data_IF_461130598750
#
_entry.id   IF_461130598750
#
_cell.length_a   1.000
_cell.length_b   1.000
_cell.length_c   1.000
_cell.angle_alpha   90.00
_cell.angle_beta   90.00
_cell.angle_gamma   90.00
#
_symmetry.space_group_name_H-M   'P 1'
#
loop_
_entity.id
_entity.type
_entity.pdbx_description
1 polymer ?
#
# COMPACT_ATOMS: atom_id res chain seq x y z
N UNK A 1 26.28 2.61 -10.24
CA UNK A 1 25.75 3.16 -9.30
C UNK A 1 26.44 4.53 -9.38
N UNK A 2 27.80 4.07 -9.05
CA UNK A 2 28.89 5.47 -9.41
C UNK A 2 28.80 6.44 -10.00
N UNK A 3 28.45 5.92 -11.13
CA UNK A 3 28.24 6.83 -12.86
C UNK A 3 26.82 7.23 -12.81
N UNK A 4 25.86 7.10 -11.81
CA UNK A 4 24.94 8.20 -11.84
C UNK A 4 25.24 9.15 -10.46
N UNK A 5 25.69 8.89 -10.09
CA UNK A 5 26.30 10.09 -8.91
C UNK A 5 27.09 10.95 -9.78
N UNK A 6 27.87 10.62 -10.34
CA UNK A 6 28.87 11.25 -11.23
C UNK A 6 28.23 12.47 -11.83
N UNK A 7 27.01 11.51 -13.12
CA UNK A 7 25.68 12.76 -13.67
C UNK A 7 25.28 13.58 -13.23
N UNK A 8 24.63 13.19 -12.17
CA UNK A 8 23.92 14.30 -11.20
C UNK A 8 24.99 15.29 -10.58
N UNK A 9 26.19 14.74 -10.40
CA UNK A 9 27.15 15.92 -9.49
C UNK A 9 27.28 16.94 -11.43
N UNK A 10 27.38 16.49 -12.40
CA UNK A 10 27.57 17.12 -13.59
C UNK A 10 26.49 17.95 -14.07
N UNK A 11 25.29 17.83 -14.03
CA UNK A 11 23.87 18.04 -14.34
C UNK A 11 23.40 18.95 -13.30
N UNK A 12 24.09 19.04 -11.68
CA UNK A 12 23.32 19.81 -11.02
C UNK A 12 23.79 21.56 -11.09
N UNK A 13 23.06 22.10 -11.66
CA UNK A 13 23.22 23.78 -12.19
C UNK A 13 23.01 24.42 -11.02
N UNK A 14 24.03 25.91 -11.10
CA UNK A 14 23.93 26.91 -9.91
C UNK A 14 22.76 27.32 -9.19
N UNK A 15 21.65 27.23 -10.26
CA UNK A 15 20.35 27.76 -9.64
C UNK A 15 19.87 26.70 -8.58
N UNK A 16 19.65 25.32 -8.77
CA UNK A 16 19.50 24.06 -7.97
C UNK A 16 20.13 24.66 -6.65
N UNK A 17 21.55 24.58 -6.40
CA UNK A 17 21.99 24.76 -5.26
C UNK A 17 21.57 26.39 -4.42
N UNK A 18 21.24 27.43 -4.99
CA UNK A 18 20.29 28.58 -4.56
C UNK A 18 19.15 28.29 -4.22
N UNK A 19 17.85 27.55 -4.87
CA UNK A 19 16.59 26.90 -4.32
C UNK A 19 17.03 25.66 -3.08
N UNK A 20 18.06 25.03 -3.17
CA UNK A 20 18.11 24.04 -2.07
C UNK A 20 18.72 24.75 -0.62
N UNK A 21 19.37 26.02 -0.99
CA UNK A 21 19.77 26.44 0.11
C UNK A 21 18.71 28.06 0.85
N UNK A 22 17.99 27.99 -0.05
CA UNK A 22 16.60 28.75 0.33
C UNK A 22 15.73 27.70 0.77
N UNK A 23 14.77 26.77 0.70
CA UNK A 23 14.36 25.85 1.11
C UNK A 23 14.75 25.24 2.23
N UNK A 24 16.00 25.29 2.90
CA UNK A 24 16.49 24.64 4.16
C UNK A 24 16.28 25.98 5.65
N UNK A 25 16.22 27.11 5.14
CA UNK A 25 15.68 28.22 5.79
C UNK A 25 14.54 27.95 6.45
N UNK A 26 13.63 27.63 5.59
CA UNK A 26 12.01 27.57 5.46
C UNK A 26 11.16 26.37 6.22
N UNK A 27 12.05 25.40 6.67
CA UNK A 27 11.90 23.92 6.92
C UNK A 27 11.37 23.97 8.23
N UNK A 28 10.12 24.07 8.08
CA UNK A 28 9.33 23.65 9.31
C UNK A 28 10.19 22.19 10.31
N UNK A 29 10.63 22.56 11.39
CA UNK A 29 10.80 21.07 12.08
C UNK A 29 9.49 19.83 11.92
N UNK A 30 10.26 18.93 12.06
CA UNK A 30 9.32 17.31 12.19
C UNK A 30 8.32 17.81 13.00
N UNK A 31 7.83 17.82 14.16
CA UNK A 31 7.39 18.27 15.36
C UNK A 31 6.17 18.94 15.19
N UNK A 32 6.50 19.92 14.10
CA UNK A 32 5.48 21.54 14.22
C UNK A 32 4.44 20.44 12.41
N UNK A 33 5.66 20.08 11.43
CA UNK A 33 4.51 19.51 10.30
C UNK A 33 3.86 17.98 11.53
N UNK A 34 3.69 17.18 12.12
CA UNK A 34 3.32 16.56 12.69
C UNK A 34 1.67 17.17 13.31
N UNK A 35 2.15 18.28 14.50
CA UNK A 35 1.14 18.95 14.86
C UNK A 35 0.32 19.85 14.41
N UNK A 36 0.61 19.82 13.23
CA UNK A 36 -0.37 20.56 11.92
C UNK A 36 -1.13 19.48 11.63
N UNK A 37 -0.39 18.57 10.95
CA UNK A 37 -1.38 17.53 9.88
C UNK A 37 -1.69 16.59 10.91
N UNK A 38 -2.20 16.67 12.32
CA UNK A 38 -2.01 15.28 12.75
C UNK A 38 -3.54 14.41 12.40
N UNK A 39 -4.12 15.01 12.12
CA UNK A 39 -5.46 14.05 11.17
C UNK A 39 -5.36 13.19 9.84
N UNK A 40 -4.73 14.27 9.19
CA UNK A 40 -4.29 13.74 7.46
C UNK A 40 -2.83 12.49 8.26
N UNK A 41 -2.42 12.45 9.41
CA UNK A 41 -1.12 11.94 9.15
C UNK A 41 -1.63 10.41 10.08
N UNK A 42 -2.56 11.26 11.40
CA UNK A 42 -3.39 9.85 12.54
C UNK A 42 -4.22 9.01 11.38
N UNK A 43 -5.21 9.95 10.74
CA UNK A 43 -6.23 8.98 10.80
C UNK A 43 -5.88 8.43 8.95
N UNK A 44 -5.68 9.33 7.89
CA UNK A 44 -5.79 8.64 6.78
C UNK A 44 -4.18 7.64 6.89
N UNK A 45 -3.08 7.81 7.62
CA UNK A 45 -1.70 7.21 7.57
C UNK A 45 -2.11 5.91 8.45
N UNK A 46 -3.09 5.65 9.19
CA UNK A 46 -3.53 4.73 9.76
C UNK A 46 -4.23 3.87 8.70
N UNK A 47 -5.28 4.55 8.28
CA UNK A 47 -5.55 3.67 7.12
C UNK A 47 -4.72 2.96 5.94
N UNK A 48 -3.98 3.57 5.74
CA UNK A 48 -2.52 3.55 4.41
C UNK A 48 -1.76 2.21 5.66
N UNK A 49 -1.31 2.02 6.58
CA UNK A 49 -0.68 1.44 7.28
C UNK A 49 -1.68 0.21 7.43
N UNK A 50 -2.85 -0.10 7.68
CA UNK A 50 -3.75 -0.86 7.44
C UNK A 50 -3.60 -1.89 5.86
N UNK A 51 -3.80 -1.05 5.06
CA UNK A 51 -3.84 -1.49 3.84
C UNK A 51 -1.98 -1.95 3.12
N UNK A 52 -1.25 -1.44 3.62
CA UNK A 52 -0.09 -1.72 3.17
C UNK A 52 0.32 -3.38 3.99
N UNK A 53 -0.14 -3.11 5.10
CA UNK A 53 -0.12 -4.97 5.98
C UNK A 53 -0.87 -5.78 5.58
N UNK A 54 -1.62 -5.80 4.56
CA UNK A 54 -2.34 -6.66 3.99
C UNK A 54 -1.79 -6.83 2.83
N UNK A 55 -1.26 -6.07 2.14
CA UNK A 55 -0.73 -5.77 0.94
C UNK A 55 0.70 -7.01 1.04
N UNK A 56 1.41 -6.83 2.41
CA UNK A 56 2.34 -6.98 2.25
C UNK A 56 2.07 -8.68 2.84
N UNK A 57 1.18 -9.03 3.34
CA UNK A 57 0.54 -10.24 3.86
C UNK A 57 0.52 -11.51 3.32
N UNK A 58 0.25 -10.92 1.68
CA UNK A 58 0.11 -11.69 0.49
C UNK A 58 1.32 -12.32 0.56
N UNK A 59 2.72 -11.78 0.41
CA UNK A 59 3.76 -12.06 -0.48
C UNK A 59 4.23 -13.12 0.85
N UNK A 60 3.79 -13.02 1.99
CA UNK A 60 4.29 -14.20 2.78
C UNK A 60 3.12 -15.39 3.14
N UNK A 61 1.93 -15.04 3.04
CA UNK A 61 0.95 -16.27 3.48
C UNK A 61 0.77 -17.13 1.21
N UNK A 62 1.06 -17.24 0.66
CA UNK A 62 0.68 -17.46 -0.59
C UNK A 62 1.62 -18.21 -0.47
N UNK A 63 3.36 -18.26 -0.45
CA UNK A 63 4.15 -18.87 -0.43
C UNK A 63 3.89 -20.12 0.81
N UNK A 64 3.59 -19.20 1.96
CA UNK A 64 3.29 -20.43 3.26
C UNK A 64 2.67 -21.33 3.10
N UNK A 65 1.30 -21.10 2.66
CA UNK A 65 0.19 -21.98 2.23
C UNK A 65 0.80 -22.96 1.29
N UNK A 66 0.94 -22.72 0.02
CA UNK A 66 1.32 -23.15 -1.09
C UNK A 66 2.66 -24.70 -0.59
N UNK A 67 3.38 -23.59 -0.10
CA UNK A 67 3.93 -25.32 0.94
C UNK A 67 3.23 -25.91 1.67
N UNK A 68 2.73 -25.65 2.59
CA UNK A 68 1.95 -26.14 3.48
C UNK A 68 0.73 -27.69 2.62
N UNK A 69 0.61 -26.75 1.38
CA UNK A 69 -0.39 -27.82 0.51
C UNK A 69 0.54 -28.27 -0.17
N UNK A 70 1.58 -28.12 -0.10
CA UNK A 70 2.87 -29.72 -0.93
C UNK A 70 2.48 -29.19 -2.49
N UNK A 71 2.54 -28.36 -2.59
CA UNK A 71 3.01 -27.07 -4.03
C UNK A 71 4.28 -27.07 -4.24
N UNK A 72 4.55 -27.51 -5.58
CA UNK A 72 6.14 -27.28 -5.97
C UNK A 72 6.81 -26.11 -6.34
N UNK A 73 7.88 -25.03 -6.22
CA UNK A 73 7.79 -23.95 -6.16
C UNK A 73 7.93 -23.50 -7.83
N UNK A 74 7.82 -24.15 -8.77
CA UNK A 74 6.83 -23.98 -10.39
C UNK A 74 5.42 -23.42 -9.99
N UNK A 75 4.67 -23.98 -9.23
CA UNK A 75 3.29 -24.06 -9.37
C UNK A 75 3.42 -22.64 -8.29
N UNK A 76 4.58 -22.20 -7.71
CA UNK A 76 4.46 -20.74 -7.08
C UNK A 76 4.85 -20.01 -7.65
N UNK A 77 5.67 -20.27 -8.48
CA UNK A 77 6.23 -19.24 -9.47
C UNK A 77 5.05 -18.29 -10.87
N UNK A 78 4.67 -19.80 -10.87
CA UNK A 78 3.51 -19.37 -12.20
C UNK A 78 2.29 -18.60 -11.37
N UNK A 79 2.36 -18.55 -10.32
CA UNK A 79 1.05 -18.22 -9.37
C UNK A 79 0.96 -16.44 -8.90
N UNK A 80 2.30 -16.74 -8.53
CA UNK A 80 2.90 -15.18 -8.38
C UNK A 80 2.85 -14.69 -9.76
N UNK A 81 3.19 -15.18 -10.94
CA UNK A 81 3.09 -14.07 -12.15
C UNK A 81 2.05 -13.87 -12.43
N UNK A 82 1.32 -15.07 -12.61
CA UNK A 82 0.26 -14.25 -13.19
C UNK A 82 -0.71 -13.69 -12.02
N UNK A 83 -0.49 -13.63 -11.26
CA UNK A 83 -1.22 -12.43 -9.89
C UNK A 83 -0.40 -11.02 -10.16
N UNK A 84 1.04 -10.89 -10.48
CA UNK A 84 1.53 -9.55 -11.09
C UNK A 84 1.04 -8.92 -12.63
N UNK A 85 0.66 -10.10 -13.13
CA UNK A 85 0.54 -9.58 -14.43
C UNK A 85 -1.25 -9.24 -14.26
N UNK A 86 -1.81 -9.60 -14.27
CA UNK A 86 -2.96 -9.32 -13.37
C UNK A 86 -2.72 -7.34 -12.91
N UNK A 87 -2.03 -7.39 -11.63
CA UNK A 87 -1.87 -6.16 -11.09
C UNK A 87 -1.11 -4.78 -11.86
N UNK A 88 -0.31 -5.29 -12.48
CA UNK A 88 0.45 -4.62 -13.53
C UNK A 88 -0.56 -3.96 -14.48
N UNK A 89 -1.39 -5.19 -15.58
CA UNK A 89 -2.96 -4.88 -15.92
C UNK A 89 -3.78 -3.98 -15.54
N UNK A 90 -4.11 -3.81 -14.34
CA UNK A 90 -4.99 -2.71 -13.55
C UNK A 90 -4.75 -1.34 -12.74
N UNK A 91 -3.25 -1.30 -13.10
CA UNK A 91 -2.55 0.21 -12.60
C UNK A 91 -3.21 1.15 -13.51
N UNK A 92 -3.66 1.41 -14.89
CA UNK A 92 -4.17 2.10 -15.86
C UNK A 92 -5.66 2.59 -15.68
N UNK A 93 -6.50 1.35 -15.77
CA UNK A 93 -7.87 1.66 -15.36
C UNK A 93 -7.85 2.11 -13.93
N UNK A 94 -6.90 1.45 -12.64
CA UNK A 94 -7.50 1.71 -11.86
C UNK A 94 -7.05 3.43 -11.36
N UNK A 95 -5.65 3.99 -11.73
CA UNK A 95 -5.95 5.56 -11.98
C UNK A 95 -6.92 6.19 -12.65
N UNK A 96 -7.34 5.63 -13.33
CA UNK A 96 -8.15 6.45 -14.53
C UNK A 96 -9.60 6.65 -13.68
N UNK A 97 -9.66 5.68 -12.60
CA UNK A 97 -11.06 5.83 -11.71
C UNK A 97 -11.10 6.02 -10.29
N UNK A 98 -9.25 6.22 -9.91
CA UNK A 98 -9.69 7.24 -8.89
C UNK A 98 -9.57 8.17 -9.22
N UNK A 99 -8.61 9.18 -10.60
CA UNK A 99 -8.89 10.41 -10.79
C UNK A 99 -10.53 11.16 -11.28
N UNK A 100 -11.10 10.24 -11.77
CA UNK A 100 -12.67 10.25 -12.00
C UNK A 100 -13.36 9.90 -11.13
N UNK A 101 -13.44 9.25 -10.14
CA UNK A 101 -14.24 8.75 -8.68
C UNK A 101 -14.01 9.53 -7.66
N UNK A 102 -12.63 8.92 -7.40
CA UNK A 102 -12.13 9.52 -6.09
C UNK A 102 -11.49 8.25 -5.43
N UNK A 103 -10.27 8.50 -5.00
CA UNK A 103 -10.03 7.60 -3.98
C UNK A 103 -10.10 6.88 -3.11
N UNK A 104 -11.33 7.21 -2.42
CA UNK A 104 -12.13 5.71 -1.92
C UNK A 104 -12.70 4.84 -2.72
N UNK A 105 -12.51 5.23 -4.02
CA UNK A 105 -13.01 4.19 -4.80
C UNK A 105 -12.48 2.97 -5.82
N UNK A 106 -10.75 3.03 -5.36
CA UNK A 106 -9.97 1.95 -5.90
C UNK A 106 -9.77 1.18 -4.31
N UNK A 107 -9.48 2.47 -2.70
CA UNK A 107 -8.97 1.97 -1.81
C UNK A 107 -10.09 1.03 -1.24
N UNK A 108 -10.73 1.56 -1.46
CA UNK A 108 -12.37 0.77 -0.13
C UNK A 108 -12.46 -0.78 -0.91
N UNK A 109 -12.76 -0.91 -2.45
CA UNK A 109 -12.75 -2.12 -3.09
C UNK A 109 -11.50 -2.70 -3.01
N UNK A 110 -9.94 -2.31 -3.26
CA UNK A 110 -8.77 -2.88 -2.59
C UNK A 110 -8.76 -3.60 -1.28
N UNK A 111 -8.94 -2.94 -0.66
CA UNK A 111 -9.49 -3.76 0.89
C UNK A 111 -10.19 -4.89 1.13
N UNK A 112 -11.75 -4.33 0.36
CA UNK A 112 -12.49 -5.70 0.46
C UNK A 112 -11.73 -6.74 -0.12
N UNK A 113 -11.40 -6.80 -1.61
CA UNK A 113 -11.30 -8.02 -1.97
C UNK A 113 -9.90 -8.89 -1.47
N UNK A 114 -8.78 -7.92 -1.15
CA UNK A 114 -8.12 -8.68 -0.15
C UNK A 114 -8.36 -9.20 1.06
N UNK A 115 -9.04 -8.73 1.85
CA UNK A 115 -9.53 -9.38 2.86
C UNK A 115 -10.75 -10.56 2.49
N UNK A 116 -11.49 -10.64 1.69
CA UNK A 116 -12.27 -11.63 0.81
C UNK A 116 -10.95 -12.71 0.73
N UNK A 117 -9.77 -12.48 -0.26
CA UNK A 117 -8.91 -13.39 -0.62
C UNK A 117 -8.18 -14.23 0.68
N UNK A 118 -8.01 -13.19 1.60
CA UNK A 118 -7.08 -13.75 2.88
C UNK A 118 -8.51 -15.15 3.90
N UNK A 119 -9.50 -14.59 3.40
CA UNK A 119 -10.57 -15.31 4.39
C UNK A 119 -10.82 -16.48 3.13
N UNK A 120 -10.31 -17.15 1.99
CA UNK A 120 -10.82 -17.81 1.13
C UNK A 120 -9.53 -18.73 0.86
N UNK A 121 -8.28 -17.96 1.60
CA UNK A 121 -6.48 -19.16 1.63
C UNK A 121 -7.22 -20.13 2.25
N UNK A 122 -7.88 -19.89 3.50
CA UNK A 122 -7.95 -20.68 4.12
C UNK A 122 -8.84 -22.25 3.95
N UNK A 123 -9.34 -22.02 2.58
CA UNK A 123 -10.12 -23.02 1.54
C UNK A 123 -9.45 -23.43 0.55
N UNK A 124 -8.65 -23.04 0.37
CA UNK A 124 -7.19 -23.37 -0.78
C UNK A 124 -6.37 -24.82 -0.55
N UNK A 125 -7.11 -25.82 -1.13
CA UNK A 125 -6.17 -27.33 -0.99
C UNK A 125 -5.73 -27.57 -1.99
N UNK A 126 -5.76 -26.84 -3.09
CA UNK A 126 -5.78 -27.33 -4.36
C UNK A 126 -5.20 -26.50 -4.80
N UNK A 127 -3.54 -26.46 -5.62
CA UNK A 127 -3.34 -25.58 -7.02
C UNK A 127 -4.34 -24.59 -7.74
N UNK A 128 -5.74 -24.73 -8.34
CA UNK A 128 -6.63 -24.67 -8.83
C UNK A 128 -6.99 -23.35 -8.19
N UNK A 129 -7.51 -23.60 -6.61
CA UNK A 129 -8.06 -22.73 -5.44
C UNK A 129 -7.02 -21.55 -4.91
N UNK A 130 -5.52 -21.73 -5.09
CA UNK A 130 -4.96 -21.36 -4.63
C UNK A 130 -4.74 -20.27 -5.93
N UNK A 131 -4.68 -20.64 -6.87
CA UNK A 131 -4.13 -19.61 -8.32
C UNK A 131 -5.79 -18.46 -8.08
N UNK A 132 -6.96 -19.37 -8.02
CA UNK A 132 -8.24 -18.09 -8.01
C UNK A 132 -7.54 -17.26 -6.87
N UNK A 133 -7.16 -17.66 -5.47
CA UNK A 133 -6.78 -16.73 -4.82
C UNK A 133 -5.86 -15.45 -4.88
N UNK A 134 -5.00 -16.26 -5.83
CA UNK A 134 -3.56 -15.20 -6.17
C UNK A 134 -4.21 -14.22 -7.43
N UNK A 135 -5.45 -14.79 -8.40
CA UNK A 135 -6.16 -13.72 -9.64
C UNK A 135 -6.82 -12.82 -7.92
N UNK A 136 -7.27 -13.09 -7.34
CA UNK A 136 -8.80 -12.08 -6.28
C UNK A 136 -7.26 -11.22 -5.68
N UNK A 137 -5.69 -11.32 -5.53
CA UNK A 137 -5.64 -10.75 -4.52
C UNK A 137 -4.68 -9.65 -5.48
N UNK A 138 -4.47 -10.01 -6.76
CA UNK A 138 -3.67 -9.65 -7.99
C UNK A 138 -4.75 -8.28 -8.11
N UNK A 139 -5.63 -8.46 -8.65
CA UNK A 139 -7.35 -7.64 -9.15
C UNK A 139 -7.13 -6.16 -7.71
N UNK A 140 -6.92 -7.50 -6.67
CA UNK A 140 -7.02 -6.52 -5.32
C UNK A 140 -5.81 -5.29 -4.75
N UNK A 141 -4.77 -5.78 -5.74
CA UNK A 141 -3.79 -4.78 -5.30
C UNK A 141 -3.45 -3.99 -6.30
N UNK A 142 -4.09 -4.22 -7.49
CA UNK A 142 -3.85 -3.46 -9.13
C UNK A 142 -4.91 -2.50 -8.84
N UNK A 143 -6.33 -2.25 -8.27
CA UNK A 143 -7.02 -1.65 -8.28
C UNK A 143 -6.77 -0.39 -7.28
N UNK A 144 -6.29 -0.68 -6.16
CA UNK A 144 -5.35 0.04 -4.83
C UNK A 144 -4.19 0.63 -5.02
N UNK A 145 -3.14 0.25 -5.92
CA UNK A 145 -1.74 0.23 -6.23
C UNK A 145 -1.54 2.18 -6.09
N UNK A 146 -2.05 2.95 -6.86
CA UNK A 146 -1.77 4.40 -6.80
C UNK A 146 -2.46 5.03 -5.28
N UNK A 147 -3.26 4.37 -4.38
CA UNK A 147 -3.97 5.36 -3.19
C UNK A 147 -2.78 5.90 -2.54
N UNK A 148 -1.51 5.16 -1.78
CA UNK A 148 -0.60 5.88 -1.21
C UNK A 148 -0.44 7.05 -1.83
N UNK A 149 0.18 7.34 -2.57
CA UNK A 149 0.91 8.10 -3.65
C UNK A 149 -0.06 9.31 -3.59
N UNK A 150 -1.21 8.91 -4.28
CA UNK A 150 -2.11 10.16 -4.47
C UNK A 150 -2.54 10.85 -3.19
N UNK A 151 -3.07 10.04 -2.33
CA UNK A 151 -3.88 10.43 -1.09
C UNK A 151 -2.46 11.41 -0.15
N UNK A 152 -0.79 10.77 -0.39
CA UNK A 152 -0.13 12.07 0.25
C UNK A 152 -0.08 12.85 -0.50
N UNK A 153 0.42 12.62 -1.97
CA UNK A 153 0.24 14.46 -2.54
C UNK A 153 -0.84 15.20 -2.46
N UNK A 154 -2.06 14.79 -2.48
CA UNK A 154 -3.52 15.31 -2.35
C UNK A 154 -3.38 16.26 -0.95
N UNK A 155 -2.88 15.81 0.40
CA UNK A 155 -2.82 15.90 1.32
C UNK A 155 -1.80 16.64 2.29
N UNK A 156 -0.46 16.58 1.37
CA UNK A 156 0.79 17.14 1.34
C UNK A 156 0.87 18.93 1.28
N UNK A 157 1.08 19.38 2.42
CA UNK A 157 0.85 21.26 2.54
C UNK A 157 2.21 21.31 1.40
N UNK A 158 1.78 23.00 0.86
CA UNK A 158 3.05 23.14 -0.25
C UNK A 158 4.17 23.75 0.76
N UNK A 159 3.88 24.26 1.73
CA UNK A 159 5.84 24.53 2.08
C UNK A 159 6.05 23.61 3.13
N UNK A 160 5.86 23.05 3.18
CA UNK A 160 6.22 21.44 3.78
C UNK A 160 6.05 19.65 3.11
N UNK A 161 5.90 20.14 1.74
CA UNK A 161 5.43 18.75 0.76
C UNK A 161 6.50 17.60 1.15
N UNK A 162 7.70 17.80 1.21
CA UNK A 162 8.93 16.63 1.06
C UNK A 162 9.10 16.22 2.45
N UNK A 163 9.00 16.90 3.48
CA UNK A 163 8.96 16.39 4.87
C UNK A 163 7.80 15.44 5.15
N UNK A 164 6.97 16.24 5.08
CA UNK A 164 5.40 15.82 5.44
C UNK A 164 5.40 14.09 4.54
N UNK A 165 5.80 13.90 3.12
CA UNK A 165 5.74 12.75 2.49
C UNK A 165 7.02 11.56 2.74
N UNK A 166 7.99 11.91 3.74
CA UNK A 166 8.68 11.23 4.16
C UNK A 166 8.17 10.71 5.31
N UNK A 167 7.24 11.38 6.22
CA UNK A 167 6.68 11.24 7.61
C UNK A 167 5.47 9.78 7.11
N UNK A 168 4.73 10.35 6.20
CA UNK A 168 3.29 9.70 5.32
C UNK A 168 4.25 8.13 5.18
N UNK A 169 4.94 8.15 4.51
CA UNK A 169 5.80 7.06 3.83
C UNK A 169 6.18 6.33 4.65
N UNK A 170 6.42 6.55 6.21
CA UNK A 170 7.51 5.97 7.29
C UNK A 170 6.10 5.50 8.02
N UNK A 171 5.17 6.10 8.04
CA UNK A 171 3.91 5.25 8.45
C UNK A 171 3.17 4.53 7.86
N UNK A 172 3.24 4.90 6.39
CA UNK A 172 2.48 3.88 5.34
C UNK A 172 3.71 2.62 5.78
N UNK A 173 4.59 2.79 5.57
CA UNK A 173 5.24 1.22 5.15
C UNK A 173 5.86 0.72 6.69
N UNK A 174 5.44 1.26 7.66
CA UNK A 174 5.55 0.76 8.96
C UNK A 174 4.72 -0.80 8.87
N UNK A 175 3.74 -0.82 7.84
CA UNK A 175 2.26 -1.59 8.33
C UNK A 175 3.44 -2.93 7.18
N UNK A 176 3.99 -2.31 6.28
CA UNK A 176 4.77 -3.70 5.65
C UNK A 176 5.39 -4.18 6.11
N UNK A 177 6.25 -3.49 7.39
CA UNK A 177 7.49 -3.95 7.96
C UNK A 177 6.95 -5.28 9.16
N UNK A 178 5.29 -4.76 9.90
CA UNK A 178 4.70 -5.69 10.60
C UNK A 178 3.88 -6.93 10.45
N UNK A 179 4.00 -6.88 8.79
CA UNK A 179 3.08 -7.99 8.15
C UNK A 179 3.91 -9.20 8.53
N UNK A 180 5.30 -9.24 8.30
CA UNK A 180 6.16 -10.44 8.80
C UNK A 180 6.16 -11.00 9.71
N UNK A 181 6.22 -10.19 10.83
CA UNK A 181 6.29 -11.28 12.21
C UNK A 181 4.67 -11.29 12.74
N UNK A 182 3.65 -10.09 12.24
CA UNK A 182 2.49 -10.62 12.54
C UNK A 182 2.08 -12.32 11.77
N UNK A 183 1.94 -12.23 10.41
CA UNK A 183 1.59 -13.70 10.07
C UNK A 183 3.05 -14.28 10.46
N UNK A 184 3.93 -14.72 10.75
CA UNK A 184 4.87 -15.73 11.29
C UNK A 184 4.70 -15.69 12.27
N UNK A 185 4.09 -14.76 13.62
CA UNK A 185 4.08 -15.47 14.88
C UNK A 185 2.63 -16.75 15.11
N UNK A 186 1.85 -15.86 14.43
CA UNK A 186 0.70 -16.42 14.05
C UNK A 186 0.70 -17.83 13.75
N UNK A 187 0.98 -17.74 12.46
CA UNK A 187 1.58 -19.01 11.83
C UNK A 187 2.58 -19.90 12.45
N UNK A 188 3.32 -19.78 13.31
CA UNK A 188 4.21 -20.45 14.12
C UNK A 188 4.05 -21.05 15.45
N UNK A 189 3.11 -19.97 15.65
CA UNK A 189 2.70 -20.39 17.52
C UNK A 189 1.33 -21.28 17.32
N UNK A 190 0.43 -21.18 16.43
CA UNK A 190 -1.10 -21.16 16.09
C UNK A 190 -1.60 -22.18 14.88
N UNK A 191 -1.58 -21.47 13.48
CA UNK A 191 -1.63 -21.96 12.54
C UNK A 191 -1.44 -20.95 11.53
N UNK A 192 -1.49 -21.35 10.24
CA UNK A 192 -1.28 -20.39 9.05
C UNK A 192 -2.93 -19.82 8.49
N UNK A 193 -3.94 -20.91 9.03
CA UNK A 193 -5.05 -20.38 8.59
C UNK A 193 -5.83 -19.76 9.79
N UNK A 194 -5.62 -19.71 10.86
CA UNK A 194 -5.78 -18.34 12.08
C UNK A 194 -4.90 -17.02 11.47
N UNK A 195 -3.68 -17.30 10.93
CA UNK A 195 -2.50 -16.29 10.83
C UNK A 195 -3.69 -15.25 9.19
N UNK A 196 -4.23 -15.72 8.56
CA UNK A 196 -4.97 -15.74 7.50
C UNK A 196 -6.37 -15.01 7.68
N UNK A 197 -7.13 -15.39 8.87
CA UNK A 197 -8.32 -15.02 9.27
C UNK A 197 -8.27 -13.59 10.26
N UNK A 198 -6.85 -13.40 10.70
CA UNK A 198 -6.35 -12.45 11.67
C UNK A 198 -6.32 -11.46 10.25
N UNK A 199 -5.36 -11.49 9.49
CA UNK A 199 -5.38 -10.78 8.31
C UNK A 199 -6.56 -10.13 7.91
N UNK A 200 -7.84 -11.03 7.95
CA UNK A 200 -9.13 -11.11 7.44
C UNK A 200 -10.17 -9.88 8.26
N UNK A 201 -9.61 -10.27 9.94
CA UNK A 201 -10.36 -9.50 10.60
C UNK A 201 -9.75 -8.26 10.60
N UNK A 202 -8.05 -7.85 10.17
CA UNK A 202 -7.30 -6.40 9.98
C UNK A 202 -8.03 -5.78 9.12
N UNK A 203 -8.54 -6.99 8.02
CA UNK A 203 -9.07 -5.95 6.48
C UNK A 203 -10.50 -5.15 6.70
N UNK A 204 -11.56 -6.41 7.65
CA UNK A 204 -12.61 -5.68 7.80
C UNK A 204 -12.60 -4.53 8.82
N UNK A 205 -11.60 -4.31 9.77
CA UNK A 205 -11.40 -3.12 10.12
C UNK A 205 -10.77 -2.07 9.63
N UNK A 206 -10.00 -2.33 8.42
CA UNK A 206 -9.38 -1.00 7.42
C UNK A 206 -11.12 -0.65 6.41
N UNK A 207 -11.75 -2.19 6.11
CA UNK A 207 -12.70 -1.19 5.14
C UNK A 207 -14.08 -0.15 6.46
N UNK A 208 -14.35 -0.44 7.62
CA UNK A 208 -14.83 0.63 8.38
C UNK A 208 -14.40 1.40 8.59
N UNK A 209 -13.03 1.60 9.27
CA UNK A 209 -11.96 2.67 8.55
C UNK A 209 -12.30 3.35 7.87
N UNK A 210 -11.57 3.39 6.43
CA UNK A 210 -11.49 3.63 5.47
C UNK A 210 -12.91 4.18 4.64
N UNK A 211 -14.01 3.72 5.49
CA UNK A 211 -15.18 4.29 4.87
C UNK A 211 -15.64 5.23 5.47
N UNK A 212 -15.65 5.69 6.91
CA UNK A 212 -16.16 6.03 7.76
C UNK A 212 -14.73 7.32 8.18
N UNK A 213 -13.96 6.88 8.39
CA UNK A 213 -12.86 7.87 8.78
C UNK A 213 -12.25 8.49 7.59
N UNK A 214 -11.26 7.95 6.69
CA UNK A 214 -10.98 8.67 5.77
C UNK A 214 -11.87 9.26 4.95
N UNK A 215 -11.30 10.86 4.74
CA UNK A 215 -11.99 11.75 3.92
C UNK A 215 -11.92 11.46 2.23
N UNK A 216 -12.55 11.91 1.52
CA UNK A 216 -12.40 11.74 -0.21
C UNK A 216 -11.41 13.46 -0.34
N UNK A 217 -10.44 13.06 -1.07
CA UNK A 217 -9.74 13.96 -1.03
C UNK A 217 -9.42 14.37 -2.65
N UNK A 218 -10.39 13.79 -3.54
CA UNK A 218 -10.33 14.07 -5.15
C UNK A 218 -11.55 15.48 -4.89
N UNK A 219 -10.51 16.84 -4.94
CA UNK A 219 -10.75 18.16 -5.28
C UNK A 219 -11.68 18.01 -6.71
N UNK A 220 -12.88 18.30 -6.35
CA UNK A 220 -13.95 18.47 -8.05
C UNK A 220 -13.81 19.88 -7.93
N UNK A 221 -12.86 20.25 -9.96
CA UNK A 221 -12.83 21.08 -9.66
C UNK A 221 -13.81 21.74 -10.34
N UNK A 222 -14.50 22.49 -9.29
CA UNK A 222 -15.59 23.69 -10.00
C UNK A 222 -15.35 24.56 -10.52
N UNK A 223 -14.64 24.05 -11.39
CA UNK A 223 -14.85 25.51 -12.63
C UNK A 223 -15.66 25.61 -13.65
N UNK A 224 -16.92 26.98 -13.39
CA UNK A 224 -18.12 26.95 -14.32
C UNK A 224 -17.74 26.96 -15.62
#
# INVERSE_FOLDING_TARGET
SAMATLLMYFISSPEEKYLIKENKNTSKKVTQIIKENKYSLGVVGTGLFILNLLRESRHIIIPLWAFNIGLEVDALGIIQSISSAIDMTLFYPAGYVMDKFGRKWTSVPSIILLSLAFSLISFADSYQKLLLVGLILGISNGIGSGAMLTLGSDLAPEDSNGPFLGIWRLISWSGSGLASPLVGTIGQFLSLSLASFSITGIGFIGIVFFVFLVPETLRKNHNP
#
